data_IF_393885925353
#
_entry.id   IF_393885925353
#
_cell.length_a   1.000
_cell.length_b   1.000
_cell.length_c   1.000
_cell.angle_alpha   90.00
_cell.angle_beta   90.00
_cell.angle_gamma   90.00
#
_symmetry.space_group_name_H-M   'P 1'
#
loop_
_entity.id
_entity.type
_entity.pdbx_description
1 polymer ?
#
# COMPACT_ATOMS: atom_id res chain seq x y z
N UNK A 1 2.17 15.86 40.42
CA UNK A 1 0.35 15.48 39.76
C UNK A 1 0.72 15.05 38.41
N UNK A 2 -0.18 14.41 37.48
CA UNK A 2 0.03 14.02 36.32
C UNK A 2 -1.01 15.15 35.62
N UNK A 3 -1.14 16.57 34.63
CA UNK A 3 -1.38 16.33 33.81
C UNK A 3 -2.94 16.00 33.61
N UNK A 4 -3.56 15.85 33.43
CA UNK A 4 -5.30 15.55 33.07
C UNK A 4 -5.17 14.86 31.46
N UNK A 5 -4.48 16.16 30.66
CA UNK A 5 -4.62 16.74 29.06
C UNK A 5 -3.47 15.90 28.74
N UNK A 6 -1.92 15.09 29.73
CA UNK A 6 -1.30 14.37 28.92
C UNK A 6 -1.30 12.91 29.16
N UNK A 7 -2.25 12.61 30.09
CA UNK A 7 -3.06 11.25 30.49
C UNK A 7 -3.96 11.20 29.23
N UNK A 8 -4.92 11.88 28.66
CA UNK A 8 -5.97 12.24 28.16
C UNK A 8 -5.53 11.73 26.70
N UNK A 9 -3.99 12.54 26.09
CA UNK A 9 -3.49 12.48 25.13
C UNK A 9 -2.64 10.56 24.97
N UNK A 10 -2.22 10.08 25.82
CA UNK A 10 -1.71 9.04 25.93
C UNK A 10 -2.63 7.96 25.62
N UNK A 11 -3.98 8.15 26.59
CA UNK A 11 -5.00 7.24 26.29
C UNK A 11 -5.80 6.87 24.80
N UNK A 12 -5.48 8.68 23.92
CA UNK A 12 -5.74 8.53 22.90
C UNK A 12 -4.91 7.78 21.90
N UNK A 13 -3.85 8.60 21.85
CA UNK A 13 -2.77 7.59 21.13
C UNK A 13 -3.00 5.90 21.44
N UNK A 14 -3.27 5.49 22.58
CA UNK A 14 -3.23 4.06 23.04
C UNK A 14 -4.86 3.51 22.04
N UNK A 15 -5.79 4.33 21.72
CA UNK A 15 -7.08 3.74 21.34
C UNK A 15 -7.18 4.01 19.85
N UNK A 16 -6.27 4.74 19.52
CA UNK A 16 -5.91 5.10 17.70
C UNK A 16 -4.91 4.00 17.41
N UNK A 17 -4.06 3.49 18.67
CA UNK A 17 -3.50 2.45 18.16
C UNK A 17 -3.83 0.57 17.70
N UNK A 18 -4.63 0.79 18.48
CA UNK A 18 -5.58 -0.34 19.04
C UNK A 18 -6.91 0.07 17.71
N UNK A 19 -7.09 0.76 16.93
CA UNK A 19 -8.26 0.66 16.21
C UNK A 19 -7.30 0.30 15.11
N UNK A 20 -5.89 1.40 14.98
CA UNK A 20 -5.88 1.05 13.55
C UNK A 20 -5.09 -0.58 13.37
N UNK A 21 -4.27 -1.32 14.77
CA UNK A 21 -3.95 -2.73 14.61
C UNK A 21 -5.43 -3.50 14.40
N UNK A 22 -6.35 -3.50 15.05
CA UNK A 22 -7.56 -4.29 15.38
C UNK A 22 -8.16 -4.10 13.40
N UNK A 23 -8.86 -2.53 13.03
CA UNK A 23 -9.51 -2.73 12.12
C UNK A 23 -9.19 -3.09 10.37
N UNK A 24 -7.62 -3.56 10.55
CA UNK A 24 -7.22 -4.09 9.54
C UNK A 24 -7.14 -5.78 9.79
N UNK A 25 -6.21 -5.96 11.32
CA UNK A 25 -6.85 -7.69 11.58
C UNK A 25 -7.88 -8.31 11.63
N UNK A 26 -8.80 -7.73 11.68
CA UNK A 26 -10.16 -8.46 11.80
C UNK A 26 -10.48 -8.33 10.43
N UNK A 27 -10.50 -7.45 9.32
CA UNK A 27 -10.56 -7.34 7.91
C UNK A 27 -9.91 -8.40 7.10
N UNK A 28 -8.85 -9.11 7.84
CA UNK A 28 -7.61 -10.06 7.24
C UNK A 28 -7.72 -11.45 7.68
N UNK A 29 -8.10 -11.56 9.09
CA UNK A 29 -8.78 -12.77 9.47
C UNK A 29 -9.78 -13.17 10.06
N UNK A 30 -10.78 -12.81 9.90
CA UNK A 30 -12.63 -13.07 9.51
C UNK A 30 -12.68 -13.00 8.21
N UNK A 31 -12.56 -12.25 7.55
CA UNK A 31 -12.83 -12.18 5.82
C UNK A 31 -11.44 -13.26 5.16
N UNK A 32 -11.61 -14.22 4.68
CA UNK A 32 -10.73 -14.33 3.93
C UNK A 32 -11.06 -13.49 2.97
N UNK A 33 -10.10 -12.55 2.19
CA UNK A 33 -10.60 -11.69 1.20
C UNK A 33 -10.67 -12.36 0.18
N UNK A 34 -11.73 -12.72 -0.07
CA UNK A 34 -11.89 -13.97 -1.25
C UNK A 34 -12.28 -12.98 -2.23
N UNK A 35 -12.34 -13.01 -3.72
CA UNK A 35 -12.95 -12.49 -4.62
C UNK A 35 -13.48 -13.52 -5.48
N UNK A 36 -14.71 -13.29 -5.78
CA UNK A 36 -15.36 -14.48 -6.76
C UNK A 36 -15.30 -13.99 -8.46
N UNK A 37 -14.96 -14.74 -9.18
CA UNK A 37 -14.38 -14.65 -10.55
C UNK A 37 -15.41 -15.39 -11.05
N UNK A 38 -16.27 -15.18 -12.15
CA UNK A 38 -16.68 -15.53 -13.16
C UNK A 38 -15.78 -16.09 -14.74
N UNK A 39 -16.31 -17.05 -15.22
CA UNK A 39 -16.24 -17.17 -16.50
C UNK A 39 -16.74 -17.43 -17.40
N UNK A 40 -17.62 -16.69 -18.68
CA UNK A 40 -18.66 -16.43 -19.43
C UNK A 40 -17.99 -16.81 -20.85
N UNK A 41 -19.08 -17.17 -21.89
CA UNK A 41 -18.24 -17.56 -23.03
C UNK A 41 -18.29 -15.82 -24.02
N UNK A 42 -17.43 -15.97 -24.57
CA UNK A 42 -17.51 -14.58 -25.25
C UNK A 42 -18.01 -15.01 -26.93
N UNK A 43 -18.60 -14.61 -27.25
CA UNK A 43 -18.59 -14.65 -29.47
C UNK A 43 -18.76 -13.31 -29.70
N UNK A 44 -19.15 -13.77 -31.36
CA UNK A 44 -18.98 -12.12 -32.00
C UNK A 44 -20.62 -11.62 -31.35
N UNK A 45 -21.40 -11.77 -30.80
CA UNK A 45 -22.41 -11.22 -30.78
C UNK A 45 -22.38 -10.74 -28.90
N UNK A 46 -21.28 -11.01 -28.80
CA UNK A 46 -20.68 -10.56 -27.08
C UNK A 46 -20.89 -8.37 -27.43
N UNK A 47 -20.61 -8.04 -26.71
CA UNK A 47 -20.90 -6.83 -26.25
C UNK A 47 -19.03 -6.35 -26.62
N UNK A 48 -18.44 -5.56 -27.09
CA UNK A 48 -17.40 -5.18 -27.44
C UNK A 48 -16.85 -4.70 -26.17
N UNK A 49 -17.46 -3.87 -25.85
CA UNK A 49 -17.14 -3.01 -24.41
C UNK A 49 -17.01 -3.98 -23.55
N UNK A 50 -17.19 -5.13 -23.14
CA UNK A 50 -17.47 -5.75 -21.82
C UNK A 50 -16.11 -6.72 -22.07
N UNK A 51 -15.26 -7.08 -23.06
CA UNK A 51 -14.22 -7.51 -23.49
C UNK A 51 -13.07 -6.26 -23.19
N UNK A 52 -13.20 -4.96 -23.32
CA UNK A 52 -12.21 -4.00 -23.61
C UNK A 52 -12.41 -3.85 -22.06
N UNK A 53 -13.08 -4.10 -21.02
CA UNK A 53 -13.25 -3.35 -19.79
C UNK A 53 -12.36 -4.33 -19.21
N UNK A 54 -12.09 -5.85 -19.32
CA UNK A 54 -11.05 -6.72 -18.75
C UNK A 54 -10.10 -7.14 -19.19
N UNK A 55 -9.65 -7.08 -20.69
CA UNK A 55 -8.45 -7.73 -20.90
C UNK A 55 -7.92 -6.47 -21.57
N UNK A 56 -6.67 -6.73 -20.96
CA UNK A 56 -5.50 -5.50 -20.56
C UNK A 56 -5.03 -5.44 -22.34
N UNK A 57 -5.31 -5.98 -23.05
CA UNK A 57 -5.07 -6.03 -24.37
C UNK A 57 -5.91 -5.54 -25.60
N UNK A 58 -7.11 -4.89 -24.55
CA UNK A 58 -7.99 -4.18 -25.46
C UNK A 58 -8.49 -3.02 -25.20
N UNK A 59 -8.35 -1.59 -26.11
CA UNK A 59 -8.52 -0.81 -25.31
C UNK A 59 -9.44 0.25 -25.52
N UNK A 60 -10.63 0.65 -24.42
CA UNK A 60 -11.86 1.19 -24.21
C UNK A 60 -11.47 2.18 -24.05
N UNK A 61 -11.68 2.64 -26.27
CA UNK A 61 -11.22 4.52 -26.27
C UNK A 61 -13.10 4.77 -25.40
N UNK A 62 -14.24 4.29 -25.81
CA UNK A 62 -15.50 4.82 -25.18
C UNK A 62 -15.27 5.14 -23.61
N UNK A 63 -14.91 4.63 -23.15
CA UNK A 63 -14.65 4.81 -21.38
C UNK A 63 -13.46 6.05 -21.53
N UNK A 64 -12.27 6.37 -22.28
CA UNK A 64 -11.71 6.99 -22.20
C UNK A 64 -12.04 8.22 -22.44
N UNK A 65 -13.20 8.29 -23.59
CA UNK A 65 -13.64 9.81 -24.39
C UNK A 65 -14.23 10.14 -23.01
N UNK A 66 -15.26 9.16 -22.06
CA UNK A 66 -16.16 9.43 -21.25
C UNK A 66 -15.37 10.11 -20.45
N UNK A 67 -14.20 9.96 -19.77
CA UNK A 67 -13.56 10.55 -18.57
C UNK A 67 -12.42 12.12 -19.15
N UNK A 68 -12.23 11.64 -20.34
CA UNK A 68 -11.62 13.46 -21.18
C UNK A 68 -12.21 12.93 -22.23
N UNK A 69 -13.34 14.08 -22.44
CA UNK A 69 -14.36 14.94 -23.41
C UNK A 69 -13.80 14.92 -24.49
N UNK A 70 -12.61 15.86 -24.39
CA UNK A 70 -11.71 16.50 -25.34
C UNK A 70 -11.14 15.44 -26.44
N UNK A 71 -11.10 13.86 -25.86
CA UNK A 71 -10.62 13.20 -27.09
C UNK A 71 -11.90 12.76 -27.59
N UNK A 72 -13.33 13.50 -27.49
CA UNK A 72 -14.38 12.77 -28.38
C UNK A 72 -14.43 12.98 -29.68
N UNK A 73 -13.56 14.47 -30.36
CA UNK A 73 -13.91 14.75 -31.89
C UNK A 73 -12.52 13.34 -32.45
N UNK A 74 -11.53 13.86 -31.87
CA UNK A 74 -9.88 13.05 -32.21
C UNK A 74 -10.53 11.70 -32.58
N UNK A 75 -10.89 10.65 -31.64
CA UNK A 75 -11.26 9.09 -31.53
C UNK A 75 -12.54 9.50 -32.37
N UNK A 76 -13.17 10.23 -32.45
CA UNK A 76 -14.66 9.88 -33.39
C UNK A 76 -14.23 10.39 -35.13
N UNK A 77 -13.28 11.39 -35.54
CA UNK A 77 -12.42 11.12 -36.43
C UNK A 77 -11.45 10.07 -36.97
N UNK A 78 -10.92 9.62 -36.15
CA UNK A 78 -10.05 8.89 -36.35
C UNK A 78 -11.12 7.48 -36.87
N UNK A 79 -12.41 6.62 -36.03
CA UNK A 79 -12.92 6.05 -36.14
C UNK A 79 -14.22 6.08 -37.42
N UNK A 80 -14.18 7.07 -37.78
CA UNK A 80 -15.17 7.59 -39.11
C UNK A 80 -14.22 7.51 -40.80
N UNK A 81 -12.72 8.14 -40.55
CA UNK A 81 -12.04 8.47 -41.27
C UNK A 81 -10.75 7.35 -41.66
N UNK A 82 -10.80 6.51 -40.82
CA UNK A 82 -9.47 5.51 -40.65
C UNK A 82 -8.08 6.07 -39.59
N UNK A 83 -7.99 7.28 -39.30
CA UNK A 83 -7.17 7.93 -39.12
C UNK A 83 -7.43 9.84 -38.15
N UNK A 84 -7.07 9.81 -37.38
CA UNK A 84 -6.57 11.08 -36.63
C UNK A 84 -5.47 11.27 -36.83
N UNK A 85 -5.15 12.86 -37.25
CA UNK A 85 -3.39 13.26 -36.49
C UNK A 85 -3.53 14.51 -36.82
N UNK A 86 -3.16 15.43 -35.55
CA UNK A 86 -3.18 16.39 -35.11
C UNK A 86 -3.12 16.66 -33.84
N UNK A 87 -2.90 18.20 -33.44
CA UNK A 87 -2.57 18.60 -32.00
C UNK A 87 -3.71 18.60 -31.06
N UNK A 88 -3.22 17.90 -30.17
CA UNK A 88 -4.20 17.83 -28.39
C UNK A 88 -4.05 18.69 -27.53
N UNK A 89 -5.06 18.73 -26.67
CA UNK A 89 -4.59 19.37 -25.19
C UNK A 89 -4.08 18.67 -24.65
N UNK A 90 -3.29 19.26 -23.30
CA UNK A 90 -2.44 18.66 -22.83
C UNK A 90 -3.03 17.71 -21.77
N UNK A 91 -4.40 17.55 -21.24
CA UNK A 91 -5.01 17.24 -20.32
C UNK A 91 -5.29 15.91 -21.58
N UNK A 92 -5.70 15.58 -23.02
CA UNK A 92 -5.88 15.03 -23.64
C UNK A 92 -4.79 13.80 -24.15
N UNK A 93 -3.37 14.42 -23.76
CA UNK A 93 -2.29 14.28 -23.99
C UNK A 93 -1.56 12.88 -22.76
N UNK A 94 -2.00 13.71 -21.40
CA UNK A 94 -1.88 12.65 -20.10
C UNK A 94 -2.70 11.51 -20.32
N UNK A 95 -3.88 11.49 -20.62
CA UNK A 95 -4.73 10.30 -20.89
C UNK A 95 -4.33 9.21 -22.01
N UNK A 96 -4.29 10.51 -23.32
CA UNK A 96 -3.76 8.89 -24.07
C UNK A 96 -1.68 8.55 -24.05
N UNK A 97 -1.01 9.14 -22.98
CA UNK A 97 0.02 8.67 -22.76
C UNK A 97 -0.21 7.63 -21.77
N UNK A 98 -0.93 7.81 -20.83
CA UNK A 98 -0.98 6.42 -20.16
C UNK A 98 -1.95 5.05 -20.81
N UNK A 99 -2.33 5.40 -22.11
CA UNK A 99 -2.92 3.74 -22.88
C UNK A 99 -1.55 3.16 -22.95
N UNK A 100 -2.17 1.77 -22.76
CA UNK A 100 -1.18 0.83 -23.20
C UNK A 100 -0.69 0.66 -24.33
N UNK A 101 0.56 1.00 -24.66
CA UNK A 101 1.45 1.13 -25.84
C UNK A 101 1.75 -0.06 -26.52
N UNK A 102 1.39 -1.24 -25.87
CA UNK A 102 1.54 -2.56 -26.43
C UNK A 102 -0.10 -2.85 -27.06
N UNK A 103 -0.73 -2.49 -26.90
CA UNK A 103 -2.55 -2.82 -27.17
C UNK A 103 -2.19 -2.04 -28.81
N UNK A 104 -2.85 -4.34 -29.24
CA UNK A 104 -3.72 -3.65 -30.75
C UNK A 104 -4.34 -3.59 -31.12
N UNK A 105 -5.67 -3.69 -30.62
CA UNK A 105 -7.13 -3.49 -30.57
C UNK A 105 -7.54 -2.27 -29.49
N UNK A 106 -8.66 -1.79 -30.21
CA UNK A 106 -9.92 -0.59 -29.31
C UNK A 106 -10.43 -1.19 -29.47
N UNK A 107 -11.99 -1.20 -28.95
CA UNK A 107 -13.33 -0.73 -28.96
C UNK A 107 -13.76 0.38 -29.20
N UNK A 108 -15.05 0.75 -29.94
CA UNK A 108 -15.04 2.50 -29.58
C UNK A 108 -16.21 2.39 -30.19
N UNK A 109 -17.48 2.95 -29.96
CA UNK A 109 -19.23 3.25 -30.32
C UNK A 109 -19.31 1.34 -30.43
N UNK A 110 -19.18 0.63 -30.05
CA UNK A 110 -19.63 -0.63 -29.77
C UNK A 110 -18.79 -1.42 -31.01
N UNK A 111 -17.99 -1.66 -31.27
CA UNK A 111 -16.97 -1.93 -32.51
C UNK A 111 -15.64 -1.96 -32.42
N UNK A 112 -15.15 -3.08 -32.92
CA UNK A 112 -13.85 -3.52 -32.59
C UNK A 112 -12.62 -2.98 -33.79
N UNK A 113 -11.46 -2.20 -33.34
CA UNK A 113 -10.92 -1.64 -34.62
C UNK A 113 -8.99 -2.34 -34.20
N UNK A 114 -8.57 -2.54 -35.23
CA UNK A 114 -7.10 -2.50 -34.63
C UNK A 114 -6.56 -0.56 -35.04
N UNK A 115 -6.15 -0.87 -33.96
CA UNK A 115 -5.78 -0.11 -32.98
C UNK A 115 -4.22 0.64 -32.84
N UNK A 116 -3.27 1.89 -33.54
CA UNK A 116 -2.40 2.24 -33.53
C UNK A 116 -2.78 3.78 -33.03
N UNK A 117 -1.64 3.92 -31.98
CA UNK A 117 -1.16 5.18 -31.53
C UNK A 117 -0.43 5.55 -31.07
N UNK A 118 -0.05 6.92 -31.63
CA UNK A 118 1.80 7.90 -31.28
C UNK A 118 1.34 9.21 -30.91
N UNK A 119 1.80 9.38 -29.59
CA UNK A 119 1.39 10.79 -29.19
C UNK A 119 2.59 10.93 -29.00
N UNK A 120 2.96 12.44 -28.93
CA UNK A 120 4.23 13.54 -29.03
C UNK A 120 4.38 14.58 -28.22
N UNK A 121 4.86 15.05 -27.38
CA UNK A 121 4.83 16.14 -26.25
C UNK A 121 5.30 17.72 -26.51
N UNK A 122 5.97 17.64 -27.67
CA UNK A 122 6.59 18.89 -28.46
C UNK A 122 6.48 19.32 -30.11
N UNK A 123 5.70 19.98 -30.27
CA UNK A 123 4.40 20.79 -30.20
C UNK A 123 3.17 18.98 -29.67
N UNK A 124 2.32 19.33 -28.55
CA UNK A 124 1.19 18.41 -28.28
C UNK A 124 0.30 17.70 -29.29
N UNK A 125 0.73 16.71 -29.71
CA UNK A 125 -0.06 15.85 -30.81
C UNK A 125 -0.49 14.35 -30.64
N UNK A 126 -0.89 14.32 -31.41
CA UNK A 126 -1.82 12.81 -31.46
C UNK A 126 -2.00 12.11 -32.94
N UNK A 127 -1.26 11.01 -33.31
CA UNK A 127 -1.75 10.25 -34.58
C UNK A 127 -2.67 8.95 -33.66
N UNK A 128 -3.80 8.83 -34.01
CA UNK A 128 -4.59 7.70 -33.68
C UNK A 128 -5.13 7.14 -34.94
N UNK A 129 -5.03 5.66 -34.92
CA UNK A 129 -5.41 5.24 -36.50
C UNK A 129 -6.47 4.20 -35.70
N UNK A 130 -7.30 4.02 -36.71
CA UNK A 130 -8.14 2.84 -36.07
C UNK A 130 -8.93 2.06 -37.53
N UNK A 131 -8.60 0.98 -37.58
CA UNK A 131 -9.33 -0.11 -38.96
C UNK A 131 -10.18 -0.77 -38.47
N UNK A 132 -11.56 -0.60 -39.03
CA UNK A 132 -12.61 -1.65 -38.11
C UNK A 132 -11.97 -3.25 -38.45
N UNK A 133 -12.47 -3.80 -37.25
CA UNK A 133 -12.07 -5.51 -37.70
C UNK A 133 -12.97 -6.17 -36.57
N UNK A 134 -12.61 -7.62 -36.43
CA UNK A 134 -13.49 -8.60 -36.22
C UNK A 134 -13.99 -9.10 -35.03
N UNK A 135 -14.71 -10.05 -34.59
CA UNK A 135 -14.07 -10.44 -33.29
C UNK A 135 -13.34 -11.31 -33.52
N UNK A 136 -13.61 -12.58 -34.74
CA UNK A 136 -12.80 -13.50 -34.93
C UNK A 136 -10.82 -13.28 -34.80
N UNK A 137 -10.99 -11.93 -35.22
CA UNK A 137 -9.57 -11.87 -35.29
C UNK A 137 -8.89 -11.46 -34.05
N UNK A 138 -9.69 -10.60 -33.13
CA UNK A 138 -9.76 -9.38 -31.90
C UNK A 138 -9.25 -10.66 -30.32
N UNK A 139 -10.15 -12.02 -30.68
CA UNK A 139 -10.28 -12.68 -30.00
C UNK A 139 -8.92 -14.13 -29.90
N UNK A 140 -8.63 -14.02 -31.77
CA UNK A 140 -7.92 -14.92 -31.65
C UNK A 140 -5.89 -14.62 -31.32
N UNK A 141 -6.22 -12.69 -31.48
CA UNK A 141 -4.71 -12.28 -30.98
C UNK A 141 -4.65 -12.37 -29.62
N UNK A 142 -5.66 -11.91 -28.63
CA UNK A 142 -5.63 -11.49 -27.17
C UNK A 142 -5.77 -12.63 -26.59
N UNK A 143 -6.27 -13.56 -26.99
CA UNK A 143 -6.79 -14.77 -26.06
C UNK A 143 -5.86 -15.85 -25.84
N UNK A 144 -5.75 -16.00 -24.09
CA UNK A 144 -4.50 -16.79 -23.83
C UNK A 144 -5.15 -18.26 -23.83
N UNK A 145 -4.19 -19.69 -24.14
CA UNK A 145 -4.52 -20.63 -23.86
C UNK A 145 -4.81 -21.22 -22.67
N UNK A 146 -6.12 -21.49 -22.16
CA UNK A 146 -6.43 -22.29 -20.80
C UNK A 146 -5.41 -22.87 -20.23
N UNK A 147 -4.49 -23.68 -20.84
CA UNK A 147 -3.17 -24.83 -20.41
C UNK A 147 -2.11 -24.15 -19.98
N UNK A 148 -2.11 -22.59 -20.07
CA UNK A 148 -0.85 -22.06 -19.72
C UNK A 148 -1.25 -20.82 -18.92
N UNK A 149 -3.01 -20.93 -18.30
CA UNK A 149 -3.96 -20.13 -17.17
C UNK A 149 -3.15 -20.55 -15.59
N UNK A 150 -3.30 -20.22 -15.01
CA UNK A 150 -3.11 -20.55 -13.27
C UNK A 150 -4.86 -21.81 -13.11
N UNK A 151 -4.45 -22.04 -11.98
CA UNK A 151 -5.11 -23.07 -11.71
C UNK A 151 -6.79 -22.87 -11.10
N UNK A 152 -6.81 -21.29 -10.96
CA UNK A 152 -8.31 -20.66 -10.65
C UNK A 152 -8.86 -20.38 -12.45
N UNK A 153 -8.42 -19.45 -12.65
CA UNK A 153 -8.71 -19.33 -14.22
C UNK A 153 -9.39 -20.63 -14.96
N UNK A 154 -8.58 -21.79 -14.82
CA UNK A 154 -9.34 -23.58 -15.32
C UNK A 154 -10.08 -23.90 -14.83
N UNK A 155 -10.31 -23.76 -13.13
CA UNK A 155 -11.29 -24.06 -12.41
C UNK A 155 -12.57 -22.40 -12.61
N UNK A 156 -12.16 -21.56 -12.57
CA UNK A 156 -13.56 -20.97 -13.09
C UNK A 156 -14.51 -21.37 -14.37
N UNK A 157 -13.20 -21.35 -15.93
CA UNK A 157 -13.57 -21.37 -16.88
C UNK A 157 -14.35 -22.76 -16.94
N UNK A 158 -13.95 -24.19 -16.15
CA UNK A 158 -14.64 -25.52 -16.02
C UNK A 158 -15.68 -25.28 -14.86
N UNK A 159 -16.27 -24.28 -14.01
CA UNK A 159 -17.13 -24.83 -12.85
C UNK A 159 -18.35 -23.21 -13.35
N UNK A 160 -17.81 -21.97 -14.14
CA UNK A 160 -18.40 -21.03 -14.08
C UNK A 160 -18.19 -20.04 -13.39
N UNK A 161 -17.55 -20.44 -12.51
CA UNK A 161 -16.86 -19.70 -11.00
C UNK A 161 -16.34 -20.02 -10.57
N UNK A 162 -14.89 -19.27 -9.75
CA UNK A 162 -13.94 -19.24 -8.74
C UNK A 162 -14.17 -18.66 -7.90
N UNK A 163 -14.27 -18.59 -6.65
CA UNK A 163 -13.82 -17.77 -5.06
C UNK A 163 -12.97 -18.11 -4.31
N UNK A 164 -11.66 -17.33 -4.96
CA UNK A 164 -10.31 -17.32 -4.21
C UNK A 164 -9.57 -16.39 -3.62
N UNK A 165 -8.99 -16.31 -2.47
CA UNK A 165 -7.72 -15.43 -1.49
C UNK A 165 -7.33 -14.76 -2.96
N UNK A 166 -6.05 -15.78 -3.68
CA UNK A 166 -5.63 -14.63 -5.00
C UNK A 166 -6.09 -13.89 -6.03
N UNK A 167 -5.45 -13.15 -6.65
CA UNK A 167 -5.96 -12.03 -7.28
C UNK A 167 -5.90 -13.01 -8.78
N UNK A 168 -6.98 -12.98 -9.72
CA UNK A 168 -7.23 -14.48 -10.55
C UNK A 168 -7.10 -12.79 -11.91
N UNK A 169 -6.15 -13.29 -12.61
CA UNK A 169 -5.97 -12.01 -14.00
C UNK A 169 -7.27 -12.04 -14.78
N UNK A 170 -7.65 -10.89 -14.92
CA UNK A 170 -8.93 -10.54 -15.81
C UNK A 170 -8.48 -10.72 -17.51
N UNK A 171 -9.24 -11.28 -18.09
CA UNK A 171 -9.27 -11.40 -19.73
C UNK A 171 -9.60 -12.38 -20.49
N UNK A 172 -9.30 -12.57 -21.66
CA UNK A 172 -9.59 -13.66 -22.73
C UNK A 172 -9.35 -15.00 -22.73
N UNK A 173 -9.44 -16.16 -22.35
CA UNK A 173 -8.91 -17.60 -22.65
C UNK A 173 -9.58 -18.39 -23.46
N UNK A 174 -9.13 -18.81 -24.23
CA UNK A 174 -9.03 -19.89 -25.24
C UNK A 174 -9.36 -21.58 -24.58
N UNK A 175 -10.41 -22.21 -25.11
CA UNK A 175 -10.87 -23.59 -24.75
C UNK A 175 -11.24 -24.35 -25.22
N UNK A 176 -10.93 -25.66 -25.49
CA UNK A 176 -11.87 -26.37 -26.77
C UNK A 176 -12.30 -25.54 -28.13
N UNK A 177 -11.81 -24.67 -28.29
CA UNK A 177 -11.91 -24.16 -29.27
C UNK A 177 -13.39 -22.42 -29.20
N UNK A 178 -13.50 -22.91 -27.86
CA UNK A 178 -14.43 -21.36 -27.27
C UNK A 178 -13.49 -20.66 -26.61
N UNK A 179 -13.93 -19.25 -26.65
CA UNK A 179 -13.56 -18.33 -26.00
C UNK A 179 -14.04 -18.04 -24.46
N UNK A 180 -13.30 -17.72 -23.71
CA UNK A 180 -13.93 -17.32 -22.02
C UNK A 180 -13.54 -15.75 -21.70
N UNK A 181 -14.40 -14.66 -21.17
CA UNK A 181 -13.94 -13.65 -20.49
C UNK A 181 -13.77 -14.32 -19.13
N UNK A 182 -12.80 -13.84 -18.06
CA UNK A 182 -12.73 -14.19 -17.14
C UNK A 182 -13.06 -12.70 -16.59
N UNK A 183 -13.67 -12.56 -15.67
CA UNK A 183 -13.58 -10.90 -14.85
C UNK A 183 -14.15 -11.37 -13.62
N UNK A 184 -13.72 -10.35 -12.53
CA UNK A 184 -14.82 -9.81 -11.93
C UNK A 184 -16.33 -10.17 -11.40
N UNK A 185 -16.52 -10.94 -10.38
CA UNK A 185 -17.84 -11.05 -9.90
C UNK A 185 -18.07 -9.51 -9.68
N UNK A 186 -17.71 -8.80 -8.44
CA UNK A 186 -17.96 -7.61 -8.21
C UNK A 186 -16.47 -7.28 -8.04
N UNK A 187 -16.42 -5.67 -8.82
CA UNK A 187 -15.15 -5.19 -9.62
C UNK A 187 -14.73 -4.19 -7.40
N UNK A 188 -16.32 -3.87 -6.98
CA UNK A 188 -15.94 -3.04 -5.41
C UNK A 188 -15.29 -4.10 -4.62
N UNK A 189 -15.38 -5.52 -4.80
CA UNK A 189 -14.85 -6.17 -3.57
C UNK A 189 -13.57 -6.62 -4.25
N UNK A 190 -13.12 -6.60 -5.40
CA UNK A 190 -11.41 -6.11 -5.69
C UNK A 190 -10.65 -5.12 -4.98
N UNK A 191 -11.68 -4.02 -5.48
CA UNK A 191 -11.03 -2.61 -4.74
C UNK A 191 -10.83 -2.65 -3.73
N UNK A 192 -12.35 -3.24 -2.50
CA UNK A 192 -11.93 -3.25 -0.89
C UNK A 192 -11.04 -4.39 -0.59
N UNK A 193 -11.30 -5.20 -1.13
CA UNK A 193 -9.91 -6.28 -1.04
C UNK A 193 -8.33 -5.74 -1.37
N UNK A 194 -8.14 -4.90 -2.13
CA UNK A 194 -6.95 -4.10 -2.50
C UNK A 194 -6.91 -2.95 -1.67
N UNK A 195 -7.53 -2.73 -1.17
CA UNK A 195 -7.49 -1.41 -0.20
C UNK A 195 -7.57 -1.78 1.29
N UNK A 196 -8.03 -2.77 1.22
CA UNK A 196 -7.75 -3.65 3.04
C UNK A 196 -6.87 -4.46 3.13
N UNK A 197 -5.59 -4.89 2.03
CA UNK A 197 -4.41 -5.39 1.68
C UNK A 197 -2.90 -4.31 1.90
N UNK A 198 -3.71 -3.12 1.35
CA UNK A 198 -2.64 -2.26 1.27
C UNK A 198 -2.54 -1.41 2.91
N UNK A 199 -4.08 -1.20 3.15
CA UNK A 199 -4.58 -0.43 4.45
C UNK A 199 -4.08 -1.56 5.64
N UNK A 200 -3.74 -2.80 5.20
CA UNK A 200 -3.50 -3.47 6.66
C UNK A 200 -2.00 -3.16 6.35
N UNK A 201 -1.37 -3.52 4.63
CA UNK A 201 0.25 -3.46 5.04
C UNK A 201 0.76 -2.54 5.48
N UNK A 202 0.05 -1.17 5.37
CA UNK A 202 0.60 0.03 6.05
C UNK A 202 -0.04 0.60 7.37
N UNK A 203 -1.18 0.22 8.07
CA UNK A 203 -1.74 0.82 9.04
C UNK A 203 -1.72 0.17 10.29
N UNK A 204 -1.41 -1.74 9.82
CA UNK A 204 -1.24 -2.65 11.01
C UNK A 204 -0.21 -2.24 11.47
N UNK A 205 1.17 -2.24 11.14
CA UNK A 205 2.25 -2.00 11.67
C UNK A 205 2.61 -0.82 12.75
N UNK A 206 1.90 0.30 11.82
CA UNK A 206 1.87 1.80 12.40
C UNK A 206 1.28 1.58 14.03
N UNK A 207 -0.50 0.94 13.46
CA UNK A 207 -0.96 0.79 15.04
C UNK A 207 -0.35 -0.09 16.09
N UNK A 208 0.39 -1.04 15.89
CA UNK A 208 1.17 -1.87 16.75
C UNK A 208 2.29 -1.04 17.32
N UNK A 209 2.99 0.19 16.56
CA UNK A 209 4.23 0.95 17.27
C UNK A 209 3.11 1.76 18.45
N UNK A 210 2.15 2.56 17.76
CA UNK A 210 1.35 2.99 19.24
C UNK A 210 0.74 2.83 19.94
N UNK A 211 0.13 1.09 19.82
CA UNK A 211 -0.30 0.77 20.93
C UNK A 211 0.97 0.29 22.18
N UNK A 212 2.19 0.15 21.71
CA UNK A 212 3.32 -0.07 22.41
C UNK A 212 3.96 1.18 23.22
N UNK A 213 3.83 1.83 22.05
CA UNK A 213 4.49 3.35 22.83
C UNK A 213 3.09 4.11 23.86
N UNK A 214 2.64 3.93 23.60
CA UNK A 214 1.41 4.36 24.35
C UNK A 214 1.30 3.61 25.94
N UNK A 215 1.38 1.84 25.63
CA UNK A 215 1.35 0.96 26.99
C UNK A 215 2.62 1.67 27.87
N UNK A 216 4.03 2.06 26.83
CA UNK A 216 5.22 2.32 27.89
C UNK A 216 4.75 3.64 27.97
N UNK A 217 4.48 4.65 27.66
CA UNK A 217 4.29 6.03 28.11
C UNK A 217 2.95 5.88 29.67
N UNK A 218 2.56 4.70 29.61
CA UNK A 218 1.39 4.79 30.55
C UNK A 218 2.08 4.07 31.86
N UNK A 219 3.00 3.21 31.13
CA UNK A 219 3.46 2.37 32.41
C UNK A 219 4.99 3.39 33.21
N UNK A 220 5.56 4.45 32.21
CA UNK A 220 6.29 5.13 33.12
C UNK A 220 5.38 6.06 34.12
N UNK A 221 4.06 6.60 33.40
CA UNK A 221 3.41 7.51 34.23
C UNK A 221 3.17 6.75 35.85
N UNK A 222 2.53 5.64 35.82
CA UNK A 222 2.33 4.72 36.58
C UNK A 222 3.73 4.74 37.87
N UNK A 223 4.68 3.99 36.98
CA UNK A 223 6.24 4.08 38.31
C UNK A 223 6.22 5.19 38.68
N UNK A 224 7.06 6.56 37.42
CA UNK A 224 7.26 7.47 38.23
C UNK A 224 6.81 8.87 38.52
N UNK A 225 5.28 8.86 38.55
CA UNK A 225 3.96 10.16 38.63
C UNK A 225 4.89 11.22 38.11
N UNK A 226 5.75 11.39 37.41
CA UNK A 226 6.05 12.59 37.15
C UNK A 226 5.37 13.53 36.00
N UNK A 227 5.34 14.75 35.66
CA UNK A 227 4.84 15.25 34.43
C UNK A 227 5.60 15.07 33.21
N UNK A 228 6.76 14.55 33.40
CA UNK A 228 7.51 14.14 32.15
C UNK A 228 7.88 13.42 32.30
N UNK A 229 7.49 12.22 32.10
CA UNK A 229 8.01 10.49 32.44
C UNK A 229 8.90 10.06 31.68
N UNK A 230 9.49 10.46 30.25
CA UNK A 230 10.11 9.95 29.35
C UNK A 230 11.50 9.70 29.46
N UNK A 231 11.95 9.49 29.57
CA UNK A 231 13.84 9.17 29.89
C UNK A 231 14.12 8.74 28.04
N UNK A 232 15.23 9.03 28.77
CA UNK A 232 16.04 8.29 26.95
C UNK A 232 15.97 6.67 27.02
N UNK A 233 16.04 5.88 28.33
CA UNK A 233 15.54 4.79 28.70
C UNK A 233 14.26 3.95 27.69
N UNK A 234 13.25 4.98 28.23
CA UNK A 234 11.97 3.86 27.59
C UNK A 234 11.68 4.77 26.62
N UNK A 235 12.26 5.73 26.12
CA UNK A 235 12.12 6.18 24.47
C UNK A 235 12.85 5.11 23.79
N UNK A 236 13.74 4.51 24.16
CA UNK A 236 14.82 3.46 23.02
C UNK A 236 13.88 2.26 23.32
N UNK A 237 13.00 1.81 24.45
CA UNK A 237 12.95 0.77 24.57
C UNK A 237 11.22 0.59 23.83
N UNK A 238 10.62 1.35 23.27
CA UNK A 238 9.70 0.81 22.58
C UNK A 238 10.16 0.06 21.50
N UNK A 239 11.03 0.58 20.44
CA UNK A 239 11.73 0.38 19.56
C UNK A 239 11.57 -0.93 19.73
N UNK A 240 12.49 -1.57 20.67
CA UNK A 240 12.83 -3.57 20.69
C UNK A 240 11.60 -4.11 21.15
N UNK A 241 10.95 -3.11 21.89
CA UNK A 241 9.36 -3.68 22.70
C UNK A 241 8.37 -3.88 21.56
N UNK A 242 8.43 -2.86 20.60
CA UNK A 242 7.53 -2.86 19.17
C UNK A 242 7.82 -4.09 18.13
N UNK A 243 9.33 -4.65 18.03
CA UNK A 243 9.25 -5.60 17.47
C UNK A 243 9.05 -6.86 17.91
N UNK A 244 9.27 -7.02 19.20
CA UNK A 244 8.68 -7.96 19.59
C UNK A 244 7.27 -8.22 20.12
N UNK A 245 6.60 -6.94 20.39
CA UNK A 245 4.87 -7.32 20.15
C UNK A 245 4.52 -7.64 19.00
N UNK A 246 5.01 -7.26 17.69
CA UNK A 246 4.68 -7.75 16.40
C UNK A 246 5.33 -9.02 15.91
N UNK A 247 6.49 -9.53 16.17
CA UNK A 247 6.42 -11.21 16.00
C UNK A 247 5.60 -11.81 17.41
N UNK A 248 5.42 -11.47 18.43
CA UNK A 248 4.41 -12.66 18.64
C UNK A 248 2.94 -12.07 18.43
N UNK A 249 2.06 -10.77 17.52
CA UNK A 249 1.17 -10.99 16.75
C UNK A 249 1.32 -11.84 15.63
N UNK A 250 2.15 -11.59 15.24
CA UNK A 250 2.51 -12.06 13.57
C UNK A 250 2.73 -14.07 14.09
N UNK A 251 3.01 -14.33 14.76
CA UNK A 251 3.33 -15.85 15.03
C UNK A 251 1.61 -16.39 15.34
N UNK A 252 0.92 -15.74 16.17
CA UNK A 252 -0.41 -15.99 16.92
C UNK A 252 -1.31 -16.22 15.38
N UNK A 253 -1.70 -15.10 14.79
CA UNK A 253 -2.13 -14.63 14.00
C UNK A 253 -2.22 -15.05 12.05
N UNK A 254 -0.89 -14.84 11.92
CA UNK A 254 -0.55 -14.75 10.21
C UNK A 254 -0.16 -16.05 9.58
N UNK A 255 -0.10 -16.18 8.58
CA UNK A 255 -0.02 -17.37 7.88
C UNK A 255 0.66 -16.31 6.60
N UNK A 256 1.54 -17.40 5.90
CA UNK A 256 2.32 -16.49 4.61
C UNK A 256 3.78 -16.24 4.85
N UNK A 257 4.75 -15.66 3.88
CA UNK A 257 6.14 -15.52 3.66
C UNK A 257 6.83 -15.35 4.72
N UNK A 258 7.46 -16.17 5.42
CA UNK A 258 8.37 -15.84 6.37
C UNK A 258 9.24 -14.08 6.34
N UNK A 259 9.66 -13.65 5.37
CA UNK A 259 10.34 -12.88 5.53
C UNK A 259 9.34 -11.43 5.06
N UNK A 260 8.58 -11.81 4.90
CA UNK A 260 7.58 -10.53 5.11
C UNK A 260 6.78 -10.07 6.94
N UNK A 261 6.51 -11.45 6.99
CA UNK A 261 6.29 -11.58 8.41
C UNK A 261 7.16 -11.41 9.92
N UNK A 262 8.44 -11.44 9.49
CA UNK A 262 9.61 -10.95 10.91
C UNK A 262 10.46 -10.17 10.53
N UNK A 263 10.21 -9.57 9.32
CA UNK A 263 10.68 -8.69 8.85
C UNK A 263 10.65 -7.33 8.35
N UNK A 264 9.74 -7.84 7.10
CA UNK A 264 9.59 -6.33 6.37
C UNK A 264 8.46 -6.21 7.10
N UNK A 265 7.36 -6.05 7.64
CA UNK A 265 6.18 -5.61 8.51
C UNK A 265 6.77 -5.10 9.86
N UNK A 266 6.93 -5.94 10.74
CA UNK A 266 8.06 -5.19 11.95
C UNK A 266 8.95 -4.19 11.05
N UNK A 267 9.51 -4.30 10.23
CA UNK A 267 10.94 -3.25 9.88
C UNK A 267 9.72 -1.76 10.27
N UNK A 268 8.34 -1.59 9.33
CA UNK A 268 7.53 -0.61 9.38
C UNK A 268 7.58 -0.27 10.56
N UNK A 269 7.31 -0.93 11.92
CA UNK A 269 6.37 -0.91 12.86
C UNK A 269 7.95 -0.44 13.90
N UNK A 270 9.04 -0.39 13.72
CA UNK A 270 10.12 -0.09 14.27
C UNK A 270 10.66 1.36 13.59
N UNK A 271 10.63 1.70 12.67
CA UNK A 271 10.83 2.97 12.26
C UNK A 271 9.78 3.72 12.39
N UNK A 272 8.68 3.79 12.54
CA UNK A 272 7.44 4.51 13.03
C UNK A 272 7.56 4.15 14.51
N UNK A 273 7.84 3.34 15.64
CA UNK A 273 8.45 3.73 17.04
C UNK A 273 9.36 4.48 17.16
N UNK A 274 10.82 4.97 16.68
CA UNK A 274 11.63 5.17 16.35
C UNK A 274 11.13 6.90 16.71
N UNK A 275 9.90 7.37 16.06
CA UNK A 275 9.56 8.71 16.22
C UNK A 275 9.20 9.28 17.56
N UNK A 276 8.98 8.22 18.45
CA UNK A 276 9.11 8.72 20.27
C UNK A 276 10.41 9.12 20.81
N UNK A 277 11.66 8.52 20.27
CA UNK A 277 12.55 8.91 20.22
C UNK A 277 13.24 9.99 19.66
N UNK A 278 12.92 10.49 18.09
CA UNK A 278 13.66 11.20 17.76
C UNK A 278 13.04 12.73 17.95
N UNK A 279 11.21 12.58 18.74
CA UNK A 279 10.91 13.56 19.64
C UNK A 279 11.58 14.18 20.59
N UNK A 280 12.53 12.79 21.57
CA UNK A 280 13.24 13.44 22.50
C UNK A 280 14.09 13.61 22.54
N UNK A 281 15.05 13.61 21.61
CA UNK A 281 16.29 13.98 20.59
C UNK A 281 15.60 15.32 20.51
N UNK A 282 15.05 15.59 19.30
CA UNK A 282 14.76 16.83 19.01
C UNK A 282 14.53 18.25 20.68
N UNK A 283 13.73 17.55 21.53
CA UNK A 283 13.84 18.35 22.63
C UNK A 283 14.95 19.09 23.10
N UNK A 284 16.01 17.63 23.07
CA UNK A 284 17.30 18.11 24.17
C UNK A 284 18.28 18.72 23.08
N UNK A 285 17.85 18.92 22.02
CA UNK A 285 19.23 19.31 20.86
C UNK A 285 19.88 18.13 20.69
N UNK A 286 19.97 17.13 20.52
CA UNK A 286 20.68 16.50 20.45
C UNK A 286 20.67 15.38 18.86
N UNK A 287 21.07 16.55 18.28
CA UNK A 287 21.12 16.39 16.58
C UNK A 287 22.01 15.16 15.73
N UNK A 288 23.20 15.16 16.79
CA UNK A 288 24.14 14.11 16.07
C UNK A 288 23.69 12.84 16.56
N UNK A 289 22.88 12.77 17.47
CA UNK A 289 22.46 11.05 18.08
C UNK A 289 21.53 10.65 16.93
N UNK A 290 20.20 12.00 16.61
CA UNK A 290 19.03 11.77 16.12
C UNK A 290 19.43 10.94 14.09
N UNK A 291 20.32 11.99 13.48
CA UNK A 291 20.76 11.56 12.16
C UNK A 291 21.86 10.30 12.50
N UNK A 292 22.20 9.96 13.60
CA UNK A 292 22.84 8.56 13.71
C UNK A 292 22.34 7.43 13.52
N UNK A 293 21.24 7.71 14.92
CA UNK A 293 20.55 6.57 14.97
C UNK A 293 19.38 6.46 13.64
N UNK A 294 18.75 7.33 12.78
CA UNK A 294 17.80 7.24 11.78
C UNK A 294 18.58 6.53 10.76
N UNK A 295 20.13 7.34 10.51
CA UNK A 295 21.05 5.94 9.29
C UNK A 295 21.01 4.86 9.32
N UNK A 296 21.52 4.45 11.41
CA UNK A 296 21.55 3.16 11.46
C UNK A 296 20.15 2.64 11.12
N UNK A 297 19.05 2.97 11.93
CA UNK A 297 17.96 2.26 11.73
C UNK A 297 17.79 2.00 9.97
N UNK A 298 17.52 2.93 9.50
CA UNK A 298 17.49 2.78 7.87
C UNK A 298 18.42 1.49 7.20
N UNK A 299 19.91 1.62 7.81
CA UNK A 299 21.04 0.67 7.01
C UNK A 299 20.14 -0.85 7.65
N UNK A 300 19.81 -0.70 8.89
CA UNK A 300 19.80 -1.95 9.31
C UNK A 300 18.19 -2.84 8.72
N UNK A 301 17.21 -2.01 8.21
CA UNK A 301 15.97 -2.71 7.78
C UNK A 301 16.25 -3.09 6.49
N UNK A 302 16.49 -2.14 5.62
CA UNK A 302 17.21 -2.47 4.23
C UNK A 302 17.86 -3.32 4.39
N UNK A 303 18.94 -3.85 5.12
CA UNK A 303 19.84 -5.11 5.04
C UNK A 303 19.24 -5.96 5.58
N UNK A 304 18.18 -5.98 6.44
CA UNK A 304 17.61 -7.16 6.76
C UNK A 304 16.25 -7.66 5.91
N UNK A 305 15.78 -6.72 5.46
CA UNK A 305 15.12 -6.54 4.03
C UNK A 305 15.63 -7.62 2.61
N UNK A 306 16.61 -6.94 2.65
CA UNK A 306 17.56 -7.15 1.62
C UNK A 306 17.79 -9.25 1.89
N UNK A 307 18.34 -9.51 3.02
CA UNK A 307 19.16 -10.97 3.23
C UNK A 307 17.63 -11.70 3.08
N UNK A 308 16.67 -11.63 3.80
CA UNK A 308 14.99 -12.39 4.20
C UNK A 308 14.68 -12.26 3.12
N UNK A 309 14.54 -11.48 2.20
CA UNK A 309 13.52 -11.42 0.77
C UNK A 309 14.51 -10.95 -0.22
N UNK A 310 15.46 -10.67 -0.46
CA UNK A 310 16.50 -10.63 -1.61
C UNK A 310 16.17 -9.05 -2.35
N UNK A 311 15.96 -9.18 -3.46
CA UNK A 311 16.45 -7.73 -4.37
C UNK A 311 14.69 -7.20 -4.49
N UNK A 312 13.73 -8.12 -4.16
CA UNK A 312 12.30 -7.56 -4.00
C UNK A 312 12.12 -6.96 -2.80
N UNK A 313 12.68 -7.82 -1.71
CA UNK A 313 12.56 -7.30 -0.10
C UNK A 313 13.56 -5.63 -0.20
N UNK A 314 14.28 -5.47 -0.68
CA UNK A 314 15.44 -3.99 -0.97
C UNK A 314 14.33 -3.08 -1.08
N UNK A 315 13.69 -3.11 -2.60
CA UNK A 315 12.26 -2.16 -2.92
C UNK A 315 11.48 -2.40 -1.91
N UNK A 316 10.07 -2.90 -1.54
CA UNK A 316 9.41 -3.22 -0.58
C UNK A 316 10.10 -2.55 0.76
N UNK A 317 11.03 -3.09 1.29
CA UNK A 317 11.83 -2.51 2.41
C UNK A 317 12.32 -0.61 2.37
N UNK A 318 12.67 -0.11 1.54
CA UNK A 318 12.44 1.32 1.16
C UNK A 318 11.27 1.98 1.52
N UNK A 319 10.20 1.55 0.37
CA UNK A 319 8.79 1.95 0.53
C UNK A 319 8.62 1.82 1.81
N UNK A 320 8.71 0.27 3.05
CA UNK A 320 8.38 0.52 4.60
C UNK A 320 9.11 1.72 5.14
N UNK A 321 10.22 2.00 4.67
CA UNK A 321 10.85 3.15 5.31
C UNK A 321 9.93 4.24 5.41
N UNK A 322 9.72 4.74 4.33
CA UNK A 322 9.05 6.08 3.68
C UNK A 322 7.43 5.65 4.54
N UNK A 323 6.61 4.60 4.79
CA UNK A 323 5.80 4.62 5.53
C UNK A 323 5.89 4.70 6.88
N UNK A 324 6.93 3.78 7.78
CA UNK A 324 7.00 4.14 8.76
C UNK A 324 7.93 5.40 9.08
N UNK A 325 8.56 6.13 8.61
CA UNK A 325 8.88 7.64 8.86
C UNK A 325 7.70 8.32 8.59
N UNK A 326 6.80 8.47 8.28
CA UNK A 326 5.27 8.94 7.77
C UNK A 326 4.72 8.85 8.93
N UNK A 327 4.37 7.35 9.21
CA UNK A 327 3.86 7.22 11.17
C UNK A 327 4.82 7.69 12.16
N UNK A 328 5.83 7.80 11.87
CA UNK A 328 6.64 7.99 12.97
C UNK A 328 5.97 10.00 13.36
N UNK A 329 5.63 10.66 12.54
CA UNK A 329 5.30 11.79 12.29
C UNK A 329 4.18 12.24 13.89
N UNK A 330 3.26 11.70 13.72
CA UNK A 330 2.31 11.23 15.16
C UNK A 330 3.17 11.13 16.31
N UNK A 331 4.04 10.34 16.38
CA UNK A 331 4.57 10.18 17.81
C UNK A 331 5.71 11.20 18.26
N UNK A 332 6.59 11.72 17.09
CA UNK A 332 7.39 12.90 17.49
C UNK A 332 7.40 13.94 18.20
N UNK A 333 5.75 14.45 18.43
CA UNK A 333 5.30 15.48 19.60
C UNK A 333 5.02 15.00 20.62
N UNK A 334 4.76 13.67 20.55
CA UNK A 334 4.35 12.91 22.35
C UNK A 334 5.59 12.90 23.04
N UNK A 335 6.81 12.36 22.04
CA UNK A 335 8.54 12.30 22.37
C UNK A 335 9.01 13.82 22.76
N UNK A 336 8.44 14.74 22.08
CA UNK A 336 8.78 16.30 22.05
C UNK A 336 8.17 16.27 23.77
N UNK A 337 7.02 16.23 23.67
CA UNK A 337 6.19 17.17 24.95
C UNK A 337 6.33 16.07 26.40
N UNK A 338 6.92 15.04 26.50
CA UNK A 338 6.53 13.97 27.55
C UNK A 338 8.17 13.34 27.99
N UNK A 339 9.18 14.35 27.09
CA UNK A 339 10.78 13.96 27.76
C UNK A 339 11.00 14.77 28.95
N UNK A 340 11.36 14.04 29.91
CA UNK A 340 12.21 14.56 30.61
C UNK A 340 13.22 15.76 30.88
N UNK A 341 13.30 16.61 31.45
CA UNK A 341 14.61 17.64 31.36
C UNK A 341 15.72 17.50 31.85
N UNK A 342 16.73 17.60 31.71
CA UNK A 342 18.14 17.27 31.72
C UNK A 342 18.78 17.20 33.18
N UNK A 343 18.15 18.16 33.94
CA UNK A 343 18.31 18.35 35.45
C UNK A 343 17.44 16.80 36.26
N UNK A 344 16.21 16.36 35.81
CA UNK A 344 15.53 15.54 36.33
C UNK A 344 16.52 13.81 36.24
N UNK A 345 17.04 13.73 35.54
CA UNK A 345 18.48 12.60 35.10
C UNK A 345 19.42 12.78 36.03
N UNK A 346 19.71 14.10 36.50
CA UNK A 346 21.16 13.81 37.40
C UNK A 346 20.74 13.47 38.67
N UNK A 347 19.52 13.30 38.83
CA UNK A 347 19.10 12.90 40.53
C UNK A 347 18.84 11.64 40.51
N UNK A 348 18.74 10.95 39.12
CA UNK A 348 18.83 9.14 39.20
C UNK A 348 20.28 8.37 38.78
N UNK A 349 21.40 9.58 38.61
CA UNK A 349 22.98 9.14 38.35
C UNK A 349 23.56 8.58 39.33
N UNK A 350 24.33 7.40 39.24
CA UNK A 350 25.36 7.22 40.32
C UNK A 350 25.98 8.18 40.59
N UNK A 351 25.71 9.24 41.59
CA UNK A 351 26.39 10.39 42.14
C UNK A 351 25.83 11.49 42.75
N UNK A 352 23.98 10.97 42.83
CA UNK A 352 23.31 12.10 43.69
C UNK A 352 23.50 11.45 45.06
N UNK A 353 24.16 12.77 45.64
CA UNK A 353 24.27 13.19 46.98
C UNK A 353 23.11 13.80 46.98
N UNK A 354 22.17 13.81 47.41
CA UNK A 354 21.27 14.41 48.01
C UNK A 354 21.28 15.43 48.94
N UNK A 355 20.68 16.50 49.09
CA UNK A 355 20.98 17.91 49.70
C UNK A 355 20.95 17.70 51.07
N UNK A 356 20.36 16.30 51.67
CA UNK A 356 19.96 15.87 53.10
C UNK A 356 21.34 15.43 53.71
N UNK A 357 22.15 15.07 52.45
CA UNK A 357 24.06 14.10 52.88
C UNK A 357 24.78 14.99 53.21
N UNK A 358 24.69 16.63 52.47
CA UNK A 358 25.61 17.82 52.80
C UNK A 358 25.27 18.20 53.92
N UNK A 359 23.86 18.18 54.89
CA UNK A 359 23.58 18.40 55.85
C UNK A 359 23.57 18.23 57.16
N UNK A 360 24.83 17.88 58.21
CA UNK A 360 24.74 17.64 59.05
C UNK A 360 26.38 17.39 58.96
N UNK A 361 27.43 18.51 59.69
CA UNK A 361 28.49 18.41 59.69
C UNK A 361 28.75 19.37 61.43
#
# INVERSE_FOLDING_TARGET
MVPRKRLAAVVALLLVGIALSQSFAVATSTSSLESTYGAEEVTADSPPGLVASYDPDVVNLAATVNETPQLREPVATAARTGRYDGDIEPEAYMTLSDVNEDAEFAVYDGRYYRFSLNVSGDPVRATIELEPTDWETVSTAVSTPAANASADVREAIDGGTVTNSTFVVPGVYERGGAHYLVHPANEGEILGNFLALVGGFLFNPIGWAYTVAGLGLLGAFRVRRRARPLDRRTAVLVVPGTLAAMWLGTTLTNTGSLGMRYVLIPGIGVVTAFGLFAGFCIRRGSWKSLVGWSVALAAVVVAADAVAIGLVGTIFGTLGLVVGWFGSLLLVPYGYALASDSEDEREEGPGAVTAEELGDG
#
